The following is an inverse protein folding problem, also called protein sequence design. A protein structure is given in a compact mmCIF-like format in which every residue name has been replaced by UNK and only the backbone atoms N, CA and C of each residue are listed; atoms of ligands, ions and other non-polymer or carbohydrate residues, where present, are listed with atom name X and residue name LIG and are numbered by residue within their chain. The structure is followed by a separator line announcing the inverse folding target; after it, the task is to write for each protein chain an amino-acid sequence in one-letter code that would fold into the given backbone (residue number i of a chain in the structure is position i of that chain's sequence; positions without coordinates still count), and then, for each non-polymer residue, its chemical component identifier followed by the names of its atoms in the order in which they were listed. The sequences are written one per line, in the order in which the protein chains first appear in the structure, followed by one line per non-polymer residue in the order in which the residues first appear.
data_IF_754294816209
#
_entry.id   IF_754294816209
#
_cell.length_a   1.000
_cell.length_b   1.000
_cell.length_c   1.000
_cell.angle_alpha   90.00
_cell.angle_beta   90.00
_cell.angle_gamma   90.00
#
_symmetry.space_group_name_H-M   'P 1'
#
loop_
_entity.id
_entity.type
_entity.pdbx_description
1 polymer ?
#
# COMPACT_ATOMS: atom_id res chain seq x y z
N UNK A 1 6.07 13.75 45.33
CA UNK A 1 5.56 12.74 44.28
C UNK A 1 5.87 13.83 42.96
N UNK A 2 5.86 12.88 41.86
CA UNK A 2 6.03 14.02 40.49
C UNK A 2 4.67 14.75 40.24
N UNK A 3 4.46 15.64 39.87
CA UNK A 3 3.56 16.02 39.46
C UNK A 3 2.65 14.95 38.44
N UNK A 4 0.67 15.36 38.19
CA UNK A 4 0.28 14.49 37.72
C UNK A 4 0.41 14.45 36.18
N UNK A 5 0.90 13.74 35.07
CA UNK A 5 0.39 14.48 33.71
C UNK A 5 -1.04 15.52 33.36
N UNK A 6 -0.47 15.75 32.22
CA UNK A 6 -2.07 16.74 32.02
C UNK A 6 -2.07 16.01 30.46
N UNK A 7 -3.63 15.99 30.47
CA UNK A 7 -4.14 15.16 29.71
C UNK A 7 -4.51 16.26 27.93
N UNK A 8 -4.34 14.96 27.35
CA UNK A 8 -4.13 14.07 26.97
C UNK A 8 -3.10 13.45 26.59
N UNK A 9 -2.75 12.18 26.97
CA UNK A 9 -1.76 11.35 27.18
C UNK A 9 -1.46 10.40 25.72
N UNK A 10 -0.41 10.53 24.93
CA UNK A 10 -0.05 9.26 23.37
C UNK A 10 -0.71 7.98 24.11
N UNK A 11 -1.23 7.47 23.59
CA UNK A 11 -1.22 5.56 23.58
C UNK A 11 0.13 5.08 23.14
N UNK A 12 0.66 3.90 23.89
CA UNK A 12 1.51 3.37 23.23
C UNK A 12 1.80 2.92 21.94
N UNK A 13 1.01 3.09 20.81
CA UNK A 13 1.15 3.18 19.08
C UNK A 13 1.45 4.22 18.97
N UNK A 14 0.88 5.82 19.02
CA UNK A 14 1.30 6.87 19.07
C UNK A 14 2.77 7.17 19.40
N UNK A 15 3.14 6.54 20.59
CA UNK A 15 4.85 7.09 20.69
C UNK A 15 5.42 6.69 20.41
N UNK A 16 5.32 4.91 20.01
CA UNK A 16 5.90 4.20 19.24
C UNK A 16 6.15 5.06 17.55
N UNK A 17 4.98 5.48 17.18
CA UNK A 17 5.30 6.11 15.69
C UNK A 17 5.89 7.46 15.58
N UNK A 18 6.01 8.07 17.07
CA UNK A 18 6.59 9.34 17.21
C UNK A 18 8.27 9.42 17.45
N UNK A 19 8.39 8.49 18.27
CA UNK A 19 9.67 7.57 18.30
C UNK A 19 10.61 6.91 16.43
N UNK A 20 9.67 6.47 16.01
CA UNK A 20 10.25 6.11 14.70
C UNK A 20 10.63 6.97 13.78
N UNK A 21 10.30 8.65 13.83
CA UNK A 21 10.91 9.46 13.28
C UNK A 21 10.66 9.77 11.61
N UNK A 22 11.28 8.99 10.92
CA UNK A 22 11.44 8.57 9.79
C UNK A 22 10.54 7.54 8.99
N UNK A 23 9.36 8.06 8.35
CA UNK A 23 9.36 7.00 7.33
C UNK A 23 9.40 7.47 6.16
N UNK A 24 9.69 6.38 4.90
CA UNK A 24 9.48 6.44 3.78
C UNK A 24 8.44 5.89 2.83
N UNK A 25 7.52 6.96 2.01
CA UNK A 25 6.53 6.46 0.97
C UNK A 25 6.63 6.36 -0.50
N UNK A 26 6.27 4.82 -0.88
CA UNK A 26 6.56 4.27 -2.54
C UNK A 26 4.85 4.64 -2.88
N UNK A 27 5.12 5.77 -3.59
CA UNK A 27 3.97 5.46 -4.66
C UNK A 27 4.32 4.91 -5.90
N UNK A 28 3.52 3.66 -6.26
CA UNK A 28 3.88 2.63 -7.44
C UNK A 28 2.39 1.82 -8.04
N UNK A 29 2.25 2.07 -9.08
CA UNK A 29 1.47 1.71 -9.75
C UNK A 29 1.45 1.89 -11.37
N UNK A 30 0.19 1.32 -11.89
CA UNK A 30 -0.11 1.91 -12.99
C UNK A 30 0.24 3.30 -13.35
N UNK A 31 -0.16 4.37 -12.75
CA UNK A 31 0.39 5.74 -12.76
C UNK A 31 2.24 5.70 -13.42
N UNK A 32 2.75 4.91 -12.42
CA UNK A 32 4.19 5.08 -12.66
C UNK A 32 4.08 4.62 -14.66
N UNK A 33 3.52 4.36 -15.11
CA UNK A 33 3.57 3.62 -16.79
C UNK A 33 2.56 4.41 -17.27
N UNK A 34 2.10 5.38 -17.07
CA UNK A 34 1.00 6.33 -17.37
C UNK A 34 1.81 7.68 -17.83
N UNK A 35 2.62 8.28 -16.86
CA UNK A 35 3.42 9.34 -16.54
C UNK A 35 1.79 10.37 -15.93
N UNK A 36 1.56 9.96 -14.81
CA UNK A 36 0.39 10.70 -14.36
C UNK A 36 0.01 10.51 -12.52
N UNK A 37 0.14 11.74 -12.40
CA UNK A 37 -0.03 11.55 -10.69
C UNK A 37 -1.39 11.06 -10.36
N UNK A 38 -2.19 11.03 -10.92
CA UNK A 38 -3.87 10.58 -11.15
C UNK A 38 -4.42 9.95 -12.39
N UNK A 39 -4.52 8.57 -12.24
CA UNK A 39 -5.09 8.16 -12.96
C UNK A 39 -6.06 7.89 -13.44
N UNK A 40 -6.88 8.02 -14.08
CA UNK A 40 -8.23 8.04 -14.82
C UNK A 40 -8.96 6.49 -13.97
N UNK A 41 -8.91 5.42 -13.48
CA UNK A 41 -9.64 4.70 -13.09
C UNK A 41 -9.86 3.19 -14.20
N UNK A 42 -9.10 3.60 -15.73
CA UNK A 42 -9.52 2.62 -17.03
C UNK A 42 -8.15 2.73 -17.72
N UNK A 43 -7.14 2.33 -17.15
CA UNK A 43 -5.73 2.64 -17.78
C UNK A 43 -5.96 0.86 -17.80
N UNK A 44 -5.26 0.14 -18.92
CA UNK A 44 -5.40 -0.96 -19.38
C UNK A 44 -4.08 -1.81 -18.40
N UNK A 45 -4.47 -3.21 -17.72
CA UNK A 45 -3.68 -3.79 -16.32
C UNK A 45 -2.71 -4.18 -16.97
N UNK A 46 -2.66 -4.22 -18.36
CA UNK A 46 -1.53 -4.88 -18.93
C UNK A 46 -0.31 -3.96 -18.96
N UNK A 47 -0.55 -2.23 -18.86
CA UNK A 47 0.47 -1.63 -18.97
C UNK A 47 1.84 -2.01 -17.91
N UNK A 48 1.11 -2.73 -16.63
CA UNK A 48 1.93 -2.83 -15.58
C UNK A 48 2.56 -3.60 -15.87
N UNK A 49 3.97 -3.13 -15.65
CA UNK A 49 5.07 -4.35 -16.53
C UNK A 49 6.50 -3.89 -15.72
N UNK A 50 6.68 -4.09 -14.67
CA UNK A 50 7.69 -3.73 -14.30
C UNK A 50 8.73 -4.74 -14.51
N UNK A 51 9.61 -4.07 -15.21
CA UNK A 51 11.36 -5.43 -15.80
C UNK A 51 11.62 -6.12 -15.02
N UNK A 52 12.33 -4.72 -13.65
CA UNK A 52 13.17 -5.60 -12.95
C UNK A 52 13.03 -4.90 -11.04
N UNK A 53 11.72 -5.19 -10.63
CA UNK A 53 10.93 -5.22 -9.99
C UNK A 53 11.63 -5.78 -8.66
N UNK A 54 12.65 -4.70 -7.96
CA UNK A 54 13.17 -5.73 -6.79
C UNK A 54 12.95 -4.77 -5.31
N UNK A 55 11.34 -5.33 -4.14
CA UNK A 55 11.48 -4.80 -3.26
C UNK A 55 12.16 -4.58 -2.28
N UNK A 56 13.15 -5.87 -1.92
CA UNK A 56 14.50 -6.27 -1.01
C UNK A 56 15.44 -4.86 -1.48
N UNK A 57 15.61 -4.46 -2.94
CA UNK A 57 16.63 -3.07 -2.78
C UNK A 57 15.95 -1.69 -2.24
N UNK A 58 14.46 -1.46 -2.54
CA UNK A 58 13.78 -0.77 -1.85
C UNK A 58 14.11 -0.27 -0.27
N UNK A 59 13.99 -1.47 0.21
CA UNK A 59 13.82 -1.83 2.08
C UNK A 59 15.24 -1.35 2.34
N UNK A 60 15.86 -2.20 1.13
CA UNK A 60 17.68 -1.82 1.63
C UNK A 60 17.93 -0.06 1.47
N UNK A 61 17.75 0.11 0.48
CA UNK A 61 17.87 1.92 1.14
C UNK A 61 17.35 2.58 1.83
N UNK A 62 15.60 2.22 1.76
CA UNK A 62 15.15 2.82 3.32
C UNK A 62 16.35 2.30 4.73
N UNK A 63 16.49 1.70 5.04
CA UNK A 63 17.29 0.82 6.07
C UNK A 63 18.21 1.49 6.20
N UNK A 64 19.50 1.57 4.98
CA UNK A 64 20.48 2.82 5.13
C UNK A 64 20.79 3.55 5.52
N UNK A 65 19.06 4.44 5.09
CA UNK A 65 19.11 6.10 4.95
C UNK A 65 18.30 6.58 6.82
N UNK A 66 18.35 5.02 7.39
CA UNK A 66 17.61 5.53 8.94
C UNK A 66 15.87 5.23 9.19
N UNK A 67 15.51 5.00 7.57
CA UNK A 67 14.16 5.03 7.98
C UNK A 67 13.53 3.50 8.43
N UNK A 68 12.77 3.78 9.77
CA UNK A 68 12.06 2.74 10.52
C UNK A 68 11.33 2.11 9.76
N UNK A 69 10.11 2.77 8.91
CA UNK A 69 9.25 2.17 8.00
C UNK A 69 9.05 3.13 6.79
N UNK A 70 8.27 1.93 5.93
CA UNK A 70 7.72 2.09 5.12
C UNK A 70 6.29 2.16 5.10
N UNK A 71 6.04 2.97 3.97
CA UNK A 71 4.30 2.61 3.43
C UNK A 71 4.27 2.76 1.82
N UNK A 72 3.30 1.90 1.61
CA UNK A 72 3.23 1.41 -0.02
C UNK A 72 2.36 2.12 -0.49
N UNK A 73 1.35 2.72 -1.42
CA UNK A 73 0.20 2.70 -1.92
C UNK A 73 -0.40 1.22 -2.63
N UNK A 74 -0.99 0.65 -2.02
CA UNK A 74 -1.41 -1.32 -2.10
C UNK A 74 -1.87 -0.41 -2.86
N UNK A 75 -2.97 0.50 -3.18
CA UNK A 75 -4.15 1.09 -4.12
C UNK A 75 -4.41 2.01 -4.26
N UNK A 76 -3.90 3.30 -5.40
CA UNK A 76 -4.16 4.61 -5.28
C UNK A 76 -6.28 4.91 -6.23
N UNK A 77 -5.38 6.03 -5.91
CA UNK A 77 -7.06 6.99 -6.31
C UNK A 77 -7.69 5.90 -7.27
N UNK A 78 -6.94 5.82 -8.78
CA UNK A 78 -7.10 4.57 -9.67
C UNK A 78 -8.01 3.53 -9.60
N UNK A 79 -7.69 2.94 -8.52
CA UNK A 79 -8.18 1.64 -8.12
C UNK A 79 -7.45 0.31 -8.33
N UNK A 80 -6.19 0.33 -9.19
CA UNK A 80 -5.54 -0.60 -9.28
C UNK A 80 -4.93 -1.11 -8.14
N UNK A 81 -4.83 -2.47 -7.67
CA UNK A 81 -4.72 -3.04 -6.55
C UNK A 81 -3.21 -4.01 -6.76
N UNK A 82 -1.96 -3.70 -6.16
CA UNK A 82 -0.84 -3.84 -6.12
C UNK A 82 -0.40 -5.32 -5.89
N UNK A 83 -1.99 -6.20 -5.02
CA UNK A 83 -1.66 -7.66 -4.85
C UNK A 83 -2.96 -8.39 -5.80
N UNK A 84 -3.10 -9.59 -5.53
CA UNK A 84 -4.20 -10.43 -6.22
C UNK A 84 -5.36 -10.34 -5.17
N UNK A 85 -5.93 -9.27 -4.53
CA UNK A 85 -7.60 -9.09 -4.48
C UNK A 85 -8.32 -9.80 -4.74
N UNK A 86 -9.07 -10.57 -3.95
CA UNK A 86 -9.98 -11.31 -4.74
C UNK A 86 -11.72 -10.95 -4.93
N UNK A 87 -11.77 -9.27 -4.52
CA UNK A 87 -12.48 -8.80 -4.65
C UNK A 87 -12.91 -7.97 -6.02
N UNK A 88 -11.50 -7.95 -6.78
CA UNK A 88 -11.22 -6.92 -8.24
C UNK A 88 -10.45 -7.77 -8.94
N UNK A 89 -10.85 -7.16 -10.13
CA UNK A 89 -10.44 -7.63 -11.01
C UNK A 89 -8.75 -6.87 -11.65
N UNK A 90 -9.37 -5.73 -11.66
CA UNK A 90 -8.69 -4.29 -11.67
C UNK A 90 -7.41 -4.51 -10.57
N UNK A 91 -6.52 -5.17 -11.09
CA UNK A 91 -4.86 -5.81 -10.15
C UNK A 91 -3.89 -6.65 -10.85
N UNK A 92 -2.85 -6.93 -10.25
CA UNK A 92 -2.06 -7.20 -10.80
C UNK A 92 -2.31 -8.61 -11.28
N UNK A 93 -3.03 -9.36 -10.92
CA UNK A 93 -3.47 -10.89 -11.33
C UNK A 93 -4.15 -10.62 -13.20
N UNK A 94 -4.38 -9.29 -13.48
CA UNK A 94 -4.67 -8.87 -14.70
C UNK A 94 -3.93 -8.33 -15.80
N UNK A 95 -2.67 -8.23 -15.15
CA UNK A 95 -1.57 -7.92 -15.68
C UNK A 95 -0.49 -8.60 -16.36
N UNK A 96 0.54 -8.59 -17.11
CA UNK A 96 1.40 -8.89 -17.97
C UNK A 96 2.94 -9.20 -17.01
N UNK A 97 2.64 -8.28 -15.92
CA UNK A 97 3.86 -8.62 -15.08
C UNK A 97 3.84 -10.46 -13.75
N UNK A 98 5.01 -10.87 -14.22
CA UNK A 98 4.94 -12.18 -13.79
C UNK A 98 4.05 -13.30 -14.03
N UNK A 99 3.57 -12.61 -15.18
CA UNK A 99 2.32 -13.28 -15.66
C UNK A 99 1.13 -13.48 -15.16
N UNK A 100 0.93 -12.77 -14.20
CA UNK A 100 -0.57 -12.49 -13.42
C UNK A 100 -0.25 -12.93 -12.09
N UNK A 101 0.82 -13.45 -11.61
CA UNK A 101 1.24 -14.13 -10.50
C UNK A 101 2.04 -13.11 -9.55
N UNK A 102 2.43 -12.34 -9.87
CA UNK A 102 2.97 -11.42 -8.98
C UNK A 102 2.11 -10.52 -7.92
N UNK A 103 2.76 -10.47 -6.42
CA UNK A 103 2.20 -9.53 -5.88
C UNK A 103 3.37 -8.75 -4.90
N UNK A 104 3.24 -7.27 -5.25
CA UNK A 104 4.06 -6.48 -4.86
C UNK A 104 3.76 -6.13 -3.39
N UNK A 105 2.99 -6.28 -2.62
CA UNK A 105 2.33 -5.87 -0.78
C UNK A 105 2.89 -7.35 -0.29
N UNK A 106 3.16 -8.17 -0.81
CA UNK A 106 3.72 -9.73 -0.65
C UNK A 106 5.14 -9.13 -0.44
N UNK A 107 5.52 -9.43 -1.47
CA UNK A 107 7.30 -9.07 -2.10
C UNK A 107 8.01 -8.16 -0.92
N UNK A 108 7.00 -6.55 -0.93
CA UNK A 108 7.59 -5.84 0.32
C UNK A 108 7.82 -6.37 1.40
N UNK A 109 6.24 -7.06 1.74
CA UNK A 109 5.90 -6.94 3.53
C UNK A 109 6.91 -8.21 3.79
N UNK A 110 7.16 -9.40 2.69
CA UNK A 110 8.81 -10.15 3.15
C UNK A 110 9.85 -9.34 3.29
N UNK A 111 10.65 -8.81 2.15
CA UNK A 111 11.55 -7.70 2.34
C UNK A 111 11.37 -6.81 3.73
N UNK A 112 10.20 -6.02 4.19
CA UNK A 112 10.48 -5.66 5.04
C UNK A 112 10.32 -6.18 6.40
N UNK A 113 9.86 -7.55 6.62
CA UNK A 113 10.29 -8.31 7.56
C UNK A 113 11.75 -8.69 7.78
N UNK A 114 12.30 -9.19 6.85
CA UNK A 114 13.48 -9.60 7.43
C UNK A 114 14.55 -8.40 7.17
N UNK A 115 14.39 -7.36 6.70
CA UNK A 115 15.52 -6.41 7.60
C UNK A 115 14.77 -5.23 8.56
N UNK A 116 14.12 -5.73 9.14
CA UNK A 116 13.36 -5.45 10.40
C UNK A 116 12.67 -4.47 10.19
N UNK A 117 12.07 -3.51 9.13
CA UNK A 117 11.22 -2.11 8.87
C UNK A 117 10.20 -2.13 8.96
N UNK A 118 9.32 -1.19 9.72
CA UNK A 118 7.93 -1.48 9.40
C UNK A 118 7.58 -1.52 8.30
N UNK A 119 6.08 -2.20 8.15
CA UNK A 119 5.28 -1.74 7.20
C UNK A 119 4.11 -1.40 7.27
N UNK A 120 3.74 -0.60 6.43
CA UNK A 120 2.46 0.55 6.59
C UNK A 120 2.05 0.28 5.40
N UNK A 121 0.01 -0.01 4.87
CA UNK A 121 -0.70 0.27 3.60
C UNK A 121 -1.26 1.99 3.57
N UNK A 122 -1.21 2.02 2.22
CA UNK A 122 -2.49 2.89 2.15
C UNK A 122 -3.01 2.51 0.79
N UNK A 123 -4.33 1.98 1.19
CA UNK A 123 -5.68 1.68 0.49
C UNK A 123 -6.34 3.09 0.55
N UNK A 124 -6.61 3.28 -0.82
CA UNK A 124 -6.75 4.67 -1.27
C UNK A 124 -8.71 4.62 -1.50
N UNK A 125 -9.44 5.14 -0.03
CA UNK A 125 -11.08 5.42 0.14
C UNK A 125 -11.86 5.84 -1.43
N UNK A 126 -11.07 6.94 -1.87
CA UNK A 126 -11.23 7.36 -3.52
C UNK A 126 -11.14 6.17 -4.44
N UNK A 127 -12.23 5.67 -5.02
CA UNK A 127 -11.75 4.74 -6.07
C UNK A 127 -12.24 5.06 -7.19
N UNK A 128 -11.84 5.15 -8.59
CA UNK A 128 -12.16 5.60 -9.73
C UNK A 128 -12.45 4.52 -11.26
N UNK A 129 -12.28 3.14 -10.60
CA UNK A 129 -12.15 2.24 -10.90
C UNK A 129 -13.52 0.97 -10.72
N UNK A 130 -13.70 0.77 -9.45
CA UNK A 130 -14.56 0.20 -8.92
C UNK A 130 -15.82 0.88 -9.08
N UNK A 131 -17.19 0.14 -9.88
CA UNK A 131 -18.27 0.54 -10.06
C UNK A 131 -19.45 0.82 -9.06
N UNK A 132 -19.31 0.10 -7.94
CA UNK A 132 -20.07 0.45 -6.51
C UNK A 132 -19.60 1.68 -5.73
N UNK A 133 -18.36 2.10 -6.22
CA UNK A 133 -17.90 3.77 -5.69
C UNK A 133 -18.53 4.50 -5.90
N UNK A 134 -19.51 5.13 -4.74
CA UNK A 134 -20.21 6.30 -4.22
C UNK A 134 -21.84 5.61 -4.03
N UNK A 135 -21.98 4.13 -3.66
CA UNK A 135 -22.95 3.38 -3.07
C UNK A 135 -22.25 3.19 -1.39
N UNK A 136 -22.99 3.97 -1.14
CA UNK A 136 -21.58 3.66 0.53
C UNK A 136 -22.03 2.54 1.19
N UNK A 137 -23.26 1.66 1.07
CA UNK A 137 -23.15 0.17 1.53
C UNK A 137 -22.24 -0.56 1.12
N UNK A 138 -22.49 -0.60 -0.36
CA UNK A 138 -22.00 -1.56 -1.06
C UNK A 138 -20.32 -1.30 -0.95
N UNK A 139 -20.07 0.24 -1.40
CA UNK A 139 -18.34 0.07 -1.51
C UNK A 139 -17.98 -0.05 0.11
N UNK A 140 -18.56 0.56 1.13
CA UNK A 140 -17.32 0.14 2.40
C UNK A 140 -17.48 -1.23 2.62
N UNK A 141 -18.29 -2.37 1.63
CA UNK A 141 -18.16 -3.55 1.98
C UNK A 141 -17.07 -3.84 1.30
N UNK A 142 -16.80 -3.88 0.03
CA UNK A 142 -15.46 -3.56 -1.07
C UNK A 142 -14.49 -3.46 0.12
N UNK A 143 -14.37 -2.04 0.32
CA UNK A 143 -12.67 -1.43 0.87
C UNK A 143 -12.48 -2.02 2.37
N UNK A 144 -13.89 -2.57 2.93
CA UNK A 144 -13.57 -3.03 3.94
C UNK A 144 -13.18 -4.72 3.71
N UNK A 145 -13.25 -5.31 2.80
CA UNK A 145 -12.79 -6.96 2.37
C UNK A 145 -11.71 -6.19 1.49
N UNK A 146 -11.22 -5.37 0.90
CA UNK A 146 -9.74 -4.89 0.46
C UNK A 146 -8.99 -5.17 1.83
N UNK A 147 -9.80 -4.27 2.89
CA UNK A 147 -8.85 -3.83 3.60
C UNK A 147 -8.55 -4.94 4.56
N UNK A 148 -9.42 -6.16 4.72
CA UNK A 148 -8.96 -7.04 5.40
C UNK A 148 -8.26 -8.21 4.67
N UNK A 149 -8.19 -8.64 3.39
CA UNK A 149 -6.77 -9.10 2.80
C UNK A 149 -5.85 -8.54 3.27
N UNK A 150 -5.30 -7.44 3.03
CA UNK A 150 -4.06 -6.72 3.39
C UNK A 150 -3.79 -6.85 4.94
N UNK A 151 -5.03 -6.60 5.67
CA UNK A 151 -4.26 -6.66 7.44
C UNK A 151 -4.05 -8.12 7.98
N UNK A 152 -4.73 -9.39 7.14
CA UNK A 152 -4.51 -10.84 7.45
C UNK A 152 -3.83 -12.02 6.74
N UNK A 153 -3.11 -11.33 5.70
CA UNK A 153 -2.45 -12.45 4.48
C UNK A 153 -0.97 -11.41 4.79
#
# INVERSE_FOLDING_TARGET
PPPLPILPLPNAFQLQWQKSNMALFFHFGTNTFTDSEWGTGHADPTIFNPTKLNTSQWIHVAKEYGFSRVLLTAKHHDGFCLWPSEYTDYSVRSSNWRNGNGDVVADLAAAAKDAGVGLGVYLSPWDRHEECYGDTLRYNQHYLAQMTELLTR
#
